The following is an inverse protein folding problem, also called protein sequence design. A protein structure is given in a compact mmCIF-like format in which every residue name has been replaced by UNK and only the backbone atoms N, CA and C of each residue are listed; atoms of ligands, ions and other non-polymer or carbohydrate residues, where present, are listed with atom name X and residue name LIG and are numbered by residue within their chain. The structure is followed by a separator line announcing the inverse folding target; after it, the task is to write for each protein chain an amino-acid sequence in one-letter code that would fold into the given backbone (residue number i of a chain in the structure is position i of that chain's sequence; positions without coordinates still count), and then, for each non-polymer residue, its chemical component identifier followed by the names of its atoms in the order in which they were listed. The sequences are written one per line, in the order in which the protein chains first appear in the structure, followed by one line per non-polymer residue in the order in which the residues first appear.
data_IF_237282055648
#
_entry.id   IF_237282055648
#
_cell.length_a   1.000
_cell.length_b   1.000
_cell.length_c   1.000
_cell.angle_alpha   90.00
_cell.angle_beta   90.00
_cell.angle_gamma   90.00
#
_symmetry.space_group_name_H-M   'P 1'
#
loop_
_entity.id
_entity.type
_entity.pdbx_description
1 polymer ?
#
# COMPACT_ATOMS: atom_id res chain seq x y z
N UNK A 1 -4.24 -14.25 -31.43
CA UNK A 1 -4.31 -13.05 -30.69
C UNK A 1 -5.59 -12.20 -31.32
N UNK A 2 -6.23 -12.64 -31.74
CA UNK A 2 -7.58 -11.41 -31.79
C UNK A 2 -9.30 -12.17 -31.84
N UNK A 3 -8.88 -13.37 -30.58
CA UNK A 3 -9.89 -13.81 -30.31
C UNK A 3 -11.04 -13.50 -29.04
N UNK A 4 -9.58 -12.45 -28.35
CA UNK A 4 -10.13 -12.02 -26.68
C UNK A 4 -10.93 -10.89 -26.55
N UNK A 5 -10.76 -10.30 -28.00
CA UNK A 5 -11.73 -8.54 -27.17
C UNK A 5 -12.70 -8.54 -27.81
N UNK A 6 -13.83 -9.86 -28.12
CA UNK A 6 -15.15 -9.71 -28.77
C UNK A 6 -15.71 -9.69 -27.18
N UNK A 7 -15.57 -10.07 -26.05
CA UNK A 7 -16.17 -10.92 -24.89
C UNK A 7 -16.32 -9.19 -24.01
N UNK A 8 -15.63 -8.11 -24.00
CA UNK A 8 -15.67 -6.94 -23.26
C UNK A 8 -16.97 -6.10 -23.74
N UNK A 9 -17.73 -6.27 -24.83
CA UNK A 9 -17.98 -5.43 -25.35
C UNK A 9 -19.62 -5.51 -25.44
N UNK A 10 -20.00 -6.73 -25.45
CA UNK A 10 -21.36 -7.64 -24.58
C UNK A 10 -21.74 -7.54 -23.56
N UNK A 11 -21.26 -7.04 -22.35
CA UNK A 11 -21.83 -7.10 -21.11
C UNK A 11 -22.08 -5.71 -20.65
N UNK A 12 -22.03 -4.95 -21.59
CA UNK A 12 -22.35 -3.59 -20.99
C UNK A 12 -23.59 -3.13 -21.87
N UNK A 13 -24.19 -4.00 -22.57
CA UNK A 13 -25.58 -3.43 -22.87
C UNK A 13 -26.85 -4.28 -22.63
N UNK A 14 -26.67 -5.82 -21.72
CA UNK A 14 -27.44 -6.49 -21.30
C UNK A 14 -27.70 -6.05 -19.78
N UNK A 15 -27.57 -5.31 -18.64
CA UNK A 15 -27.36 -4.87 -17.50
C UNK A 15 -28.65 -3.61 -17.60
N UNK A 16 -29.12 -3.31 -18.50
CA UNK A 16 -30.03 -1.95 -18.97
C UNK A 16 -31.84 -2.98 -19.39
N UNK A 17 -31.93 -3.90 -19.68
CA UNK A 17 -33.14 -4.59 -20.46
C UNK A 17 -33.19 -5.99 -19.56
N UNK A 18 -33.94 -6.13 -18.23
CA UNK A 18 -33.68 -7.27 -17.05
C UNK A 18 -34.60 -8.66 -18.10
N UNK A 19 -33.54 -9.37 -18.12
CA UNK A 19 -34.02 -10.65 -19.07
C UNK A 19 -32.96 -11.50 -18.13
N UNK A 20 -33.62 -12.86 -17.40
CA UNK A 20 -33.23 -13.94 -16.73
C UNK A 20 -31.66 -14.39 -18.07
N UNK A 21 -30.72 -14.95 -17.04
CA UNK A 21 -29.35 -15.84 -17.81
C UNK A 21 -29.78 -17.23 -18.41
N UNK A 22 -29.32 -17.20 -19.50
CA UNK A 22 -29.26 -18.30 -20.06
C UNK A 22 -28.05 -19.25 -19.60
N UNK A 23 -28.49 -20.32 -19.81
CA UNK A 23 -27.46 -21.39 -19.90
C UNK A 23 -26.27 -22.03 -21.17
N UNK A 24 -25.09 -22.06 -20.25
CA UNK A 24 -23.80 -22.12 -20.75
C UNK A 24 -23.88 -23.76 -21.40
N UNK A 25 -24.00 -23.98 -21.95
CA UNK A 25 -23.27 -26.10 -22.48
C UNK A 25 -21.89 -26.01 -22.19
N UNK A 26 -21.88 -27.83 -21.46
CA UNK A 26 -20.11 -27.88 -21.12
C UNK A 26 -19.71 -28.01 -22.42
N UNK A 27 -18.64 -28.02 -23.00
CA UNK A 27 -17.79 -28.68 -23.82
C UNK A 27 -16.87 -29.76 -23.34
N UNK A 28 -17.18 -30.87 -24.10
CA UNK A 28 -16.11 -31.99 -24.09
C UNK A 28 -14.46 -32.18 -24.33
N UNK A 29 -13.71 -32.67 -23.39
CA UNK A 29 -12.25 -33.05 -23.34
C UNK A 29 -11.33 -33.73 -24.28
N UNK A 30 -11.02 -32.53 -25.26
CA UNK A 30 -9.84 -32.96 -26.31
C UNK A 30 -8.62 -33.73 -25.40
N UNK A 31 -8.35 -34.94 -25.23
CA UNK A 31 -7.39 -35.39 -24.74
C UNK A 31 -6.31 -35.50 -25.90
N UNK A 32 -4.83 -34.46 -25.77
CA UNK A 32 -3.90 -34.21 -26.49
C UNK A 32 -2.68 -35.47 -25.91
N UNK A 33 -2.10 -36.22 -26.13
CA UNK A 33 -1.52 -37.19 -25.40
C UNK A 33 0.42 -36.54 -25.57
N UNK A 34 1.03 -35.79 -25.12
CA UNK A 34 2.71 -35.72 -24.84
C UNK A 34 3.11 -36.27 -24.34
N UNK A 35 4.11 -37.46 -24.71
CA UNK A 35 4.75 -38.15 -23.53
C UNK A 35 5.80 -37.09 -23.18
N UNK A 36 6.19 -37.45 -21.31
CA UNK A 36 7.24 -36.63 -20.74
C UNK A 36 8.09 -37.41 -21.01
N UNK A 37 9.52 -37.19 -20.94
CA UNK A 37 10.76 -38.27 -20.27
C UNK A 37 10.71 -38.36 -18.78
N UNK A 38 11.04 -39.20 -18.32
CA UNK A 38 11.56 -39.28 -16.93
C UNK A 38 12.34 -38.81 -16.67
N UNK A 39 12.66 -37.79 -15.64
CA UNK A 39 13.81 -37.70 -14.78
C UNK A 39 13.85 -37.67 -13.44
N UNK A 40 14.74 -38.57 -12.77
CA UNK A 40 15.01 -39.26 -11.75
C UNK A 40 15.59 -38.21 -10.50
N UNK A 41 14.95 -38.12 -9.46
CA UNK A 41 15.90 -36.86 -8.54
C UNK A 41 16.98 -36.93 -7.73
N UNK A 42 18.19 -37.14 -8.10
CA UNK A 42 19.68 -37.46 -7.53
C UNK A 42 19.11 -36.48 -5.87
N UNK A 43 19.05 -37.17 -5.14
CA UNK A 43 19.10 -36.38 -4.03
C UNK A 43 20.64 -36.28 -3.15
N UNK A 44 21.20 -35.25 -3.41
CA UNK A 44 22.58 -34.56 -2.42
C UNK A 44 22.03 -33.45 -1.18
N UNK A 45 23.02 -33.59 -0.36
CA UNK A 45 22.64 -32.90 1.02
C UNK A 45 22.67 -31.34 0.85
N UNK A 46 21.54 -30.61 1.55
CA UNK A 46 21.42 -29.37 1.74
C UNK A 46 22.76 -28.51 2.47
N UNK A 47 23.68 -27.74 2.03
CA UNK A 47 25.27 -27.25 2.36
C UNK A 47 24.03 -25.68 3.18
N UNK A 48 23.75 -25.91 4.21
CA UNK A 48 23.78 -24.23 5.40
C UNK A 48 25.17 -22.95 4.60
N UNK A 49 24.31 -22.60 3.58
CA UNK A 49 25.07 -21.01 3.68
C UNK A 49 24.61 -20.16 4.80
N UNK A 50 25.71 -19.52 5.46
CA UNK A 50 25.87 -18.60 6.27
C UNK A 50 25.54 -17.56 5.82
N UNK A 51 24.58 -17.12 6.23
CA UNK A 51 24.45 -15.51 6.03
C UNK A 51 25.51 -14.44 6.84
N UNK A 52 26.28 -14.69 5.55
CA UNK A 52 27.18 -13.33 6.56
C UNK A 52 26.68 -11.76 6.64
N UNK A 53 26.31 -11.61 7.78
CA UNK A 53 26.05 -10.42 7.83
C UNK A 53 26.90 -9.37 7.44
N UNK A 54 26.95 -8.18 6.81
CA UNK A 54 27.94 -7.33 6.51
C UNK A 54 27.27 -6.28 7.72
N UNK A 55 28.41 -6.14 8.29
CA UNK A 55 28.74 -5.52 9.66
C UNK A 55 28.44 -3.70 9.37
N UNK A 56 28.41 -3.49 8.31
CA UNK A 56 28.25 -2.13 8.22
C UNK A 56 26.76 -1.66 7.84
N UNK A 57 25.58 -1.98 8.05
CA UNK A 57 23.97 -1.30 8.25
C UNK A 57 23.61 -0.64 9.69
N UNK A 58 24.14 -0.66 10.33
CA UNK A 58 23.79 0.11 11.99
C UNK A 58 24.03 1.67 11.79
N UNK A 59 22.72 2.32 11.08
CA UNK A 59 22.49 3.54 11.17
C UNK A 59 21.24 3.75 12.39
N UNK A 60 21.55 4.70 13.00
CA UNK A 60 20.78 4.90 14.13
C UNK A 60 19.23 4.41 14.06
N UNK A 61 18.47 3.21 14.82
CA UNK A 61 17.39 3.31 15.41
C UNK A 61 16.84 4.72 15.90
N UNK A 62 15.85 4.94 15.63
CA UNK A 62 14.75 6.01 16.34
C UNK A 62 14.85 5.40 17.83
N UNK A 63 15.97 5.94 18.47
CA UNK A 63 16.01 5.64 20.02
C UNK A 63 15.04 6.62 20.91
N UNK A 64 14.18 7.23 20.30
CA UNK A 64 12.82 7.98 21.27
C UNK A 64 12.06 8.59 20.29
N UNK A 65 10.96 8.79 21.09
CA UNK A 65 10.20 10.14 20.45
C UNK A 65 10.47 11.57 19.88
N UNK A 66 10.12 11.72 18.87
CA UNK A 66 10.57 13.18 18.37
C UNK A 66 10.00 14.22 19.33
N UNK A 67 10.60 15.05 19.67
CA UNK A 67 10.10 16.09 20.52
C UNK A 67 8.95 17.35 19.95
N UNK A 68 8.90 17.69 19.19
CA UNK A 68 8.40 18.20 18.09
C UNK A 68 7.03 18.05 17.73
N UNK A 69 6.34 16.67 17.70
CA UNK A 69 5.68 15.95 17.54
C UNK A 69 4.58 15.60 19.02
N UNK A 70 3.17 15.98 18.96
CA UNK A 70 2.04 15.87 19.83
C UNK A 70 2.07 13.98 20.54
N UNK A 71 2.84 13.86 20.87
CA UNK A 71 2.37 12.47 21.37
C UNK A 71 1.26 12.13 22.63
N UNK A 72 0.79 11.35 22.07
CA UNK A 72 -0.29 10.95 23.89
C UNK A 72 -0.24 9.91 24.06
N UNK A 73 -0.01 9.34 25.36
CA UNK A 73 -0.40 8.14 26.12
C UNK A 73 -1.14 7.27 26.22
N UNK A 74 -2.80 7.77 25.92
CA UNK A 74 -4.00 7.36 25.41
C UNK A 74 -3.78 6.40 24.18
N UNK A 75 -4.38 5.35 25.02
CA UNK A 75 -5.03 4.40 24.31
C UNK A 75 -6.46 4.25 23.77
N UNK A 76 -6.60 4.88 22.84
CA UNK A 76 -8.38 5.08 22.55
C UNK A 76 -9.07 3.98 22.40
N UNK A 77 -8.03 2.28 22.63
CA UNK A 77 -9.02 1.26 23.09
C UNK A 77 -9.08 1.08 24.25
N UNK A 78 -8.56 1.23 25.40
CA UNK A 78 -8.64 1.27 26.80
C UNK A 78 -10.15 1.32 27.59
N UNK A 79 -10.67 1.44 26.69
CA UNK A 79 -12.00 1.87 27.17
C UNK A 79 -12.87 0.66 27.07
N UNK A 80 -12.49 -0.26 25.58
CA UNK A 80 -12.85 -1.37 25.12
C UNK A 80 -13.11 -3.10 25.84
N UNK A 81 -11.63 -2.87 26.92
CA UNK A 81 -12.01 -3.56 27.60
C UNK A 81 -12.77 -4.24 28.88
N UNK A 82 -14.16 -3.29 28.69
CA UNK A 82 -15.77 -3.59 29.37
C UNK A 82 -16.51 -4.20 28.41
N UNK A 83 -15.85 -4.44 27.00
CA UNK A 83 -16.75 -4.86 25.97
C UNK A 83 -17.00 -3.40 24.90
N UNK A 84 -17.17 -3.64 23.57
CA UNK A 84 -16.93 -2.75 22.90
C UNK A 84 -18.13 -3.37 21.49
N UNK A 85 -18.43 -2.22 20.59
CA UNK A 85 -19.13 -3.15 19.73
C UNK A 85 -18.89 -2.28 18.17
N UNK A 86 -17.70 -2.72 17.88
CA UNK A 86 -17.47 -2.53 16.83
C UNK A 86 -16.47 -4.13 16.34
N UNK A 87 -16.74 -3.71 14.81
CA UNK A 87 -15.58 -5.30 14.42
C UNK A 87 -14.48 -5.33 14.94
N UNK A 88 -14.60 -6.73 15.28
CA UNK A 88 -13.35 -7.65 15.99
C UNK A 88 -12.30 -8.34 15.17
N UNK A 89 -11.38 -8.34 15.14
CA UNK A 89 -10.48 -8.95 14.15
C UNK A 89 -10.56 -10.74 14.95
N UNK A 90 -10.85 -11.64 13.81
CA UNK A 90 -10.98 -13.50 14.18
C UNK A 90 -9.98 -13.45 15.44
N UNK A 91 -10.23 -14.12 16.19
CA UNK A 91 -9.37 -14.17 18.02
C UNK A 91 -8.10 -15.15 17.38
N UNK A 92 -8.54 -16.47 16.30
CA UNK A 92 -7.54 -17.16 16.07
C UNK A 92 -6.55 -16.70 15.48
N UNK A 93 -6.69 -14.54 14.57
CA UNK A 93 -5.47 -14.31 14.37
C UNK A 93 -5.36 -13.29 14.74
N UNK A 94 -6.03 -12.41 15.93
CA UNK A 94 -5.64 -11.36 16.52
C UNK A 94 -4.37 -12.27 17.60
N UNK A 95 -4.70 -13.55 17.80
CA UNK A 95 -3.86 -13.96 19.25
C UNK A 95 -2.32 -14.30 18.34
N UNK A 96 -2.11 -14.15 16.80
CA UNK A 96 -0.76 -13.94 16.34
C UNK A 96 -0.06 -13.00 15.91
N UNK A 97 -1.05 -11.70 16.34
CA UNK A 97 -0.34 -10.26 16.41
C UNK A 97 0.42 -10.16 17.67
N UNK A 98 1.76 -9.59 17.51
CA UNK A 98 2.81 -9.22 18.67
C UNK A 98 2.27 -8.16 19.22
N UNK A 99 2.26 -8.50 20.59
CA UNK A 99 1.52 -7.48 21.32
C UNK A 99 2.97 -6.86 22.23
N UNK A 100 3.33 -7.64 22.37
CA UNK A 100 4.60 -7.46 23.27
C UNK A 100 6.17 -6.85 22.63
N UNK A 101 6.79 -6.70 21.60
CA UNK A 101 7.62 -6.26 21.46
C UNK A 101 7.31 -4.46 21.40
N UNK A 102 8.53 -3.84 21.24
CA UNK A 102 8.01 -2.54 21.29
C UNK A 102 7.74 -1.81 19.45
N UNK A 103 6.90 -1.45 19.16
CA UNK A 103 6.58 -0.58 18.06
C UNK A 103 7.99 0.44 17.61
N UNK A 104 8.30 1.16 18.51
CA UNK A 104 9.37 2.06 18.06
C UNK A 104 10.31 2.01 17.45
N UNK A 105 10.39 2.52 16.23
CA UNK A 105 11.57 2.07 15.16
C UNK A 105 11.37 1.13 14.41
N UNK A 106 10.50 0.01 14.50
CA UNK A 106 10.54 -0.97 13.70
C UNK A 106 10.06 -0.58 12.25
N UNK A 107 9.97 0.38 12.34
CA UNK A 107 9.86 1.07 10.48
C UNK A 107 11.31 1.72 10.04
N UNK A 108 11.30 1.03 8.74
CA UNK A 108 12.71 1.22 7.73
C UNK A 108 12.68 2.91 7.15
N UNK A 109 13.76 3.79 8.29
CA UNK A 109 13.57 4.99 7.37
C UNK A 109 13.99 5.19 5.66
N UNK A 110 12.95 5.88 5.68
CA UNK A 110 12.63 6.11 3.72
C UNK A 110 12.61 7.96 4.14
N UNK A 111 12.82 8.28 2.67
CA UNK A 111 12.59 9.87 2.00
C UNK A 111 11.97 10.34 1.20
N UNK A 112 11.80 9.04 0.31
CA UNK A 112 10.47 8.97 -0.43
C UNK A 112 9.67 8.19 -0.45
N UNK A 113 8.20 8.42 -0.83
CA UNK A 113 7.54 7.04 -1.16
C UNK A 113 6.77 7.10 -2.32
N UNK A 114 6.79 6.15 -3.13
CA UNK A 114 6.59 6.15 -4.48
C UNK A 114 4.99 5.04 -4.30
N UNK A 115 3.87 5.61 -4.89
CA UNK A 115 2.84 4.61 -4.90
C UNK A 115 2.48 4.45 -6.52
N UNK A 116 2.13 2.98 -6.78
CA UNK A 116 1.90 2.51 -7.63
C UNK A 116 0.28 2.36 -8.08
N UNK A 117 -0.73 2.37 -8.50
CA UNK A 117 -1.93 1.97 -8.67
C UNK A 117 -1.98 0.77 -9.95
N UNK A 118 -1.80 -0.40 -8.91
CA UNK A 118 -1.40 -1.41 -10.04
C UNK A 118 -2.21 -2.73 -9.20
N UNK A 119 -2.83 -3.37 -10.13
CA UNK A 119 -3.98 -4.42 -9.62
C UNK A 119 -4.68 -4.70 -8.35
N UNK A 120 -4.81 -5.91 -8.02
CA UNK A 120 -5.56 -6.11 -6.13
C UNK A 120 -4.79 -6.87 -5.72
N UNK A 121 -5.49 -6.93 -4.33
CA UNK A 121 -4.48 -7.24 -3.15
C UNK A 121 -5.02 -9.03 -3.73
N UNK A 122 -6.00 -9.13 -4.02
CA UNK A 122 -6.30 -10.22 -4.24
C UNK A 122 -5.64 -11.55 -5.21
N UNK A 123 -5.17 -10.54 -6.49
CA UNK A 123 -4.52 -11.18 -7.58
C UNK A 123 -2.87 -11.23 -7.33
N UNK A 124 -2.11 -10.00 -6.30
CA UNK A 124 -0.74 -9.42 -5.92
C UNK A 124 -0.22 -11.35 -5.66
N UNK A 125 1.35 -11.21 -6.12
CA UNK A 125 2.00 -12.63 -5.91
C UNK A 125 2.45 -12.27 -4.03
N UNK A 126 2.83 -12.75 -3.65
CA UNK A 126 3.53 -13.02 -2.31
C UNK A 126 4.27 -12.01 -2.05
N UNK A 127 4.91 -11.75 -2.92
CA UNK A 127 6.47 -10.55 -3.03
C UNK A 127 6.15 -9.95 -4.31
N UNK A 128 5.13 -9.06 -4.16
CA UNK A 128 4.76 -7.95 -5.22
C UNK A 128 6.11 -7.02 -5.81
N UNK A 129 7.13 -7.04 -5.03
CA UNK A 129 8.01 -6.23 -5.15
C UNK A 129 9.52 -6.80 -5.80
N UNK A 130 9.37 -8.50 -6.14
CA UNK A 130 9.98 -9.08 -6.33
C UNK A 130 9.60 -9.99 -7.78
N UNK A 131 8.34 -9.53 -8.28
CA UNK A 131 7.91 -10.36 -9.08
C UNK A 131 7.90 -9.65 -10.55
N UNK A 132 9.00 -9.85 -11.70
CA UNK A 132 9.14 -8.77 -12.81
C UNK A 132 8.21 -8.86 -13.50
N UNK A 133 6.56 -9.57 -13.51
CA UNK A 133 5.50 -9.13 -14.28
C UNK A 133 5.40 -7.74 -13.61
N UNK A 134 5.55 -7.50 -12.70
CA UNK A 134 5.01 -6.53 -11.83
C UNK A 134 5.49 -5.17 -12.24
N UNK A 135 5.16 -4.11 -12.36
CA UNK A 135 5.56 -2.41 -12.13
C UNK A 135 5.95 -2.48 -10.78
N UNK A 136 5.38 -2.26 -10.02
CA UNK A 136 6.32 -2.26 -8.57
C UNK A 136 7.37 -3.14 -8.79
N UNK A 137 7.45 -4.03 -8.96
CA UNK A 137 8.73 -4.87 -8.98
C UNK A 137 9.92 -3.98 -9.86
N UNK A 138 9.81 -3.41 -10.42
CA UNK A 138 10.28 -2.40 -11.83
C UNK A 138 11.00 -1.19 -10.90
N UNK A 139 10.09 -0.80 -10.46
CA UNK A 139 10.17 0.57 -9.74
C UNK A 139 10.91 0.33 -8.63
N UNK A 140 11.05 -0.77 -7.51
CA UNK A 140 11.95 -1.13 -6.79
C UNK A 140 13.29 -1.44 -7.18
N UNK A 141 13.16 -2.33 -8.29
CA UNK A 141 14.45 -2.46 -8.61
C UNK A 141 15.42 -1.22 -9.25
N UNK A 142 14.45 -0.22 -9.83
CA UNK A 142 15.40 1.05 -10.41
C UNK A 142 15.75 1.66 -9.09
N UNK A 143 14.94 2.11 -8.32
CA UNK A 143 15.36 2.91 -7.12
C UNK A 143 16.00 2.20 -6.23
N UNK A 144 16.76 0.70 -6.08
CA UNK A 144 17.90 0.38 -5.75
C UNK A 144 18.43 0.37 -6.85
N UNK A 145 18.68 0.42 -7.27
CA UNK A 145 20.05 0.78 -8.75
C UNK A 145 20.46 2.44 -8.69
N UNK A 146 19.26 3.16 -8.30
CA UNK A 146 20.01 4.88 -8.64
C UNK A 146 20.41 5.22 -7.11
N UNK A 147 21.23 5.53 -7.40
CA UNK A 147 22.42 6.33 -6.21
C UNK A 147 21.66 6.99 -5.01
N UNK A 148 21.51 6.74 -3.81
CA UNK A 148 20.78 7.71 -2.76
C UNK A 148 21.26 7.55 -1.94
N UNK A 149 21.53 8.34 -0.83
CA UNK A 149 21.75 8.32 0.43
C UNK A 149 20.72 7.80 1.32
N UNK A 150 19.42 7.88 1.00
CA UNK A 150 18.13 8.13 1.82
C UNK A 150 17.18 6.24 0.52
N UNK A 151 16.45 5.59 1.92
CA UNK A 151 15.73 4.45 1.20
C UNK A 151 14.34 5.55 0.55
N UNK A 152 13.98 5.02 -0.80
CA UNK A 152 12.73 4.60 -1.48
C UNK A 152 11.54 3.61 -1.16
N UNK A 153 10.69 3.92 -0.67
CA UNK A 153 9.26 2.90 -0.52
C UNK A 153 8.93 3.05 -1.69
N UNK A 154 8.63 1.99 -2.35
CA UNK A 154 7.85 1.28 -3.34
C UNK A 154 6.51 0.62 -2.49
N UNK A 155 5.28 1.07 -2.95
CA UNK A 155 4.49 0.31 -2.67
C UNK A 155 3.47 0.42 -4.02
N UNK A 156 2.27 -0.87 -3.98
CA UNK A 156 1.10 -0.94 -4.96
C UNK A 156 -0.04 -0.12 -4.46
N UNK A 157 -0.58 0.23 -4.96
CA UNK A 157 -1.91 0.84 -4.43
C UNK A 157 -3.18 -0.33 -4.94
N UNK A 158 -4.07 -0.85 -4.14
CA UNK A 158 -5.08 -1.90 -4.48
C UNK A 158 -5.99 -1.08 -5.26
N UNK A 159 -6.30 -1.38 -6.43
CA UNK A 159 -7.41 -0.77 -7.30
C UNK A 159 -9.13 -0.56 -7.35
N UNK A 160 -9.16 -1.51 -6.13
CA UNK A 160 -10.53 -2.33 -4.94
C UNK A 160 -10.98 -0.85 -4.20
N UNK A 161 -9.66 -0.47 -3.87
CA UNK A 161 -9.81 0.22 -2.51
C UNK A 161 -9.51 1.55 -2.83
N UNK A 162 -9.35 2.16 -4.30
CA UNK A 162 -9.13 3.56 -4.55
C UNK A 162 -10.23 4.13 -4.54
N UNK A 163 -10.41 5.19 -4.00
CA UNK A 163 -11.24 6.07 -4.33
C UNK A 163 -11.25 6.71 -5.65
N UNK A 164 -12.57 6.90 -6.12
CA UNK A 164 -12.89 7.46 -7.39
C UNK A 164 -11.81 8.28 -7.89
N UNK A 165 -12.16 9.80 -7.23
CA UNK A 165 -11.00 10.66 -7.30
C UNK A 165 -9.50 10.64 -7.49
N UNK A 166 -8.80 9.17 -7.11
CA UNK A 166 -7.53 8.70 -7.94
C UNK A 166 -7.66 8.22 -9.25
N UNK A 167 -8.72 8.74 -9.93
CA UNK A 167 -9.09 8.18 -11.16
C UNK A 167 -8.06 7.67 -12.08
N UNK A 168 -8.02 6.61 -12.51
CA UNK A 168 -7.00 6.10 -13.66
C UNK A 168 -6.97 6.85 -14.87
N UNK A 169 -6.05 7.21 -15.32
CA UNK A 169 -5.66 7.98 -16.54
C UNK A 169 -6.20 7.54 -17.46
N UNK A 170 -6.57 7.84 -18.74
CA UNK A 170 -6.92 7.07 -20.03
C UNK A 170 -5.67 6.09 -20.56
N UNK A 171 -4.46 6.54 -20.61
CA UNK A 171 -3.13 5.89 -20.35
C UNK A 171 -2.49 4.61 -19.71
N UNK A 172 -3.27 4.83 -18.77
CA UNK A 172 -3.39 3.52 -17.39
C UNK A 172 -4.73 2.86 -17.55
N UNK A 173 -5.50 3.00 -18.12
CA UNK A 173 -6.83 1.83 -18.17
C UNK A 173 -6.37 1.41 -19.70
N UNK A 174 -5.92 2.17 -20.68
CA UNK A 174 -5.71 1.77 -22.02
C UNK A 174 -4.38 0.90 -21.59
N UNK A 175 -3.82 0.74 -20.38
CA UNK A 175 -2.36 -0.27 -20.51
C UNK A 175 -1.77 0.45 -21.36
N UNK A 176 -1.15 1.96 -21.78
CA UNK A 176 -0.58 2.28 -22.34
C UNK A 176 0.62 3.14 -21.52
N UNK A 177 -0.04 2.89 -19.86
CA UNK A 177 0.58 4.20 -18.91
C UNK A 177 0.69 3.22 -17.71
N UNK A 178 1.04 4.49 -16.57
CA UNK A 178 1.16 4.25 -15.50
C UNK A 178 1.01 5.56 -14.71
N UNK A 179 -0.32 5.67 -13.46
CA UNK A 179 -0.44 6.51 -12.57
C UNK A 179 0.76 6.23 -11.48
N UNK A 180 1.25 7.47 -11.02
CA UNK A 180 2.09 7.43 -9.72
C UNK A 180 2.63 8.58 -8.81
N UNK A 181 2.28 7.79 -7.83
CA UNK A 181 1.69 8.82 -6.36
C UNK A 181 2.76 9.05 -5.75
N UNK A 182 3.12 10.42 -5.72
CA UNK A 182 4.63 10.70 -5.51
C UNK A 182 4.41 11.88 -3.33
N UNK A 183 4.96 10.76 -2.91
CA UNK A 183 4.59 11.19 -1.05
C UNK A 183 6.03 11.75 -1.03
N UNK A 184 6.04 12.92 0.11
CA UNK A 184 5.07 13.40 1.02
C UNK A 184 4.64 14.32 0.18
N UNK A 185 4.92 15.02 -1.34
CA UNK A 185 4.54 15.44 -2.12
C UNK A 185 2.97 15.77 -2.56
N UNK A 186 2.30 14.43 -2.38
CA UNK A 186 1.10 14.65 -2.79
C UNK A 186 0.61 14.94 -4.33
N UNK A 187 1.79 14.51 -5.12
CA UNK A 187 1.43 14.73 -6.63
C UNK A 187 1.63 13.11 -7.02
N UNK A 188 0.98 13.40 -8.32
CA UNK A 188 0.68 12.43 -9.47
C UNK A 188 0.98 12.51 -10.51
N UNK A 189 1.67 11.69 -10.81
CA UNK A 189 2.91 11.62 -12.61
C UNK A 189 1.66 11.17 -13.44
N UNK A 190 0.87 11.34 -14.52
CA UNK A 190 -0.39 10.66 -15.15
C UNK A 190 0.30 10.09 -16.13
N UNK A 191 -0.20 9.03 -16.54
CA UNK A 191 0.18 8.39 -18.13
C UNK A 191 1.88 7.87 -18.34
N UNK A 192 2.89 7.75 -16.87
CA UNK A 192 3.96 7.51 -17.14
C UNK A 192 4.35 5.76 -18.18
N UNK A 193 4.58 6.47 -19.10
CA UNK A 193 4.76 4.94 -19.58
C UNK A 193 6.24 4.06 -19.19
N UNK A 194 6.45 2.69 -19.27
CA UNK A 194 7.40 2.16 -19.04
C UNK A 194 8.93 2.56 -19.00
N UNK A 195 8.90 3.11 -20.36
CA UNK A 195 10.47 3.54 -20.44
C UNK A 195 10.85 4.83 -20.20
N UNK A 196 9.66 5.79 -19.63
CA UNK A 196 10.40 6.78 -18.68
C UNK A 196 10.86 6.64 -17.22
N UNK A 197 9.79 5.43 -16.43
CA UNK A 197 10.61 5.15 -15.43
C UNK A 197 11.83 5.41 -15.04
N UNK A 198 12.72 5.28 -15.36
CA UNK A 198 14.31 5.73 -15.27
C UNK A 198 14.20 7.48 -15.28
N UNK A 199 14.00 7.92 -15.92
CA UNK A 199 14.34 9.30 -16.12
C UNK A 199 13.07 10.17 -15.15
N UNK A 200 12.38 8.95 -14.77
CA UNK A 200 11.64 9.87 -13.64
C UNK A 200 12.06 9.63 -12.43
N UNK A 201 12.35 8.58 -12.36
CA UNK A 201 13.15 8.47 -10.82
C UNK A 201 14.23 8.79 -10.53
N UNK A 202 15.14 9.33 -11.58
CA UNK A 202 16.41 10.32 -11.61
C UNK A 202 16.24 11.17 -11.30
N UNK A 203 15.03 11.90 -11.51
CA UNK A 203 14.39 13.58 -11.83
C UNK A 203 14.06 13.47 -10.11
N UNK A 204 13.22 12.55 -9.64
CA UNK A 204 12.75 12.16 -8.43
C UNK A 204 14.08 12.22 -7.51
N UNK A 205 15.00 11.17 -7.27
CA UNK A 205 15.87 10.99 -6.44
C UNK A 205 17.01 12.50 -6.66
N UNK A 206 17.50 12.87 -7.51
CA UNK A 206 18.14 14.09 -7.68
C UNK A 206 17.80 15.92 -7.89
N UNK A 207 16.27 15.35 -7.83
CA UNK A 207 15.57 17.09 -7.95
C UNK A 207 15.94 17.68 -9.07
N UNK A 208 16.17 16.51 -10.32
CA UNK A 208 16.30 17.48 -11.60
C UNK A 208 14.96 17.63 -12.31
N UNK A 209 15.24 18.51 -13.44
CA UNK A 209 14.02 19.12 -14.01
C UNK A 209 12.93 17.56 -14.43
N UNK A 210 11.52 17.16 -14.36
CA UNK A 210 11.04 16.71 -14.69
C UNK A 210 10.92 16.41 -16.30
N UNK A 211 10.86 15.40 -17.15
CA UNK A 211 10.36 15.46 -18.73
C UNK A 211 8.93 16.42 -18.74
N UNK A 212 9.16 17.01 -19.80
CA UNK A 212 7.78 18.06 -20.24
C UNK A 212 6.64 17.25 -20.70
N UNK A 213 6.88 16.36 -21.44
CA UNK A 213 5.81 15.37 -21.46
C UNK A 213 4.80 14.66 -20.30
N UNK A 214 5.65 14.40 -19.52
CA UNK A 214 5.27 13.77 -17.70
C UNK A 214 4.13 15.10 -17.44
N UNK A 215 3.01 14.55 -17.36
CA UNK A 215 1.66 15.36 -16.80
C UNK A 215 1.55 15.31 -15.29
N UNK A 216 2.08 16.40 -14.28
CA UNK A 216 2.16 16.29 -12.90
C UNK A 216 0.99 16.76 -12.48
N UNK A 217 -0.11 16.01 -11.80
CA UNK A 217 -1.32 16.72 -10.60
C UNK A 217 -1.37 16.46 -9.27
N UNK A 218 -1.15 17.95 -9.05
CA UNK A 218 -0.47 18.64 -7.70
C UNK A 218 -2.15 18.09 -7.06
N UNK A 219 -2.17 17.43 -5.79
CA UNK A 219 -3.16 17.54 -5.22
C UNK A 219 -3.07 18.59 -4.13
N UNK A 220 -4.31 19.02 -3.35
CA UNK A 220 -4.35 20.11 -2.09
C UNK A 220 -4.07 20.06 -1.30
N UNK A 221 -3.52 20.79 -0.37
CA UNK A 221 -2.74 20.16 0.67
C UNK A 221 -3.43 20.05 2.04
N UNK A 222 -4.61 20.04 1.54
CA UNK A 222 -5.85 19.45 2.76
C UNK A 222 -6.56 17.87 2.11
N UNK A 223 -5.42 17.61 1.79
CA UNK A 223 -5.60 15.93 0.73
C UNK A 223 -4.96 15.17 1.67
N UNK A 224 -5.60 14.29 2.44
CA UNK A 224 -5.21 13.32 3.33
C UNK A 224 -4.92 12.01 2.91
N UNK A 225 -3.93 10.93 2.95
CA UNK A 225 -3.59 9.84 2.43
C UNK A 225 -3.42 8.67 3.50
N UNK A 226 -4.11 8.04 3.41
CA UNK A 226 -4.46 6.85 4.37
C UNK A 226 -4.18 5.45 3.97
N UNK A 227 -3.21 5.31 4.12
CA UNK A 227 -2.59 3.71 3.78
C UNK A 227 -2.52 2.72 4.65
N UNK A 228 -3.75 1.98 4.13
CA UNK A 228 -3.87 0.22 4.99
C UNK A 228 -2.94 -1.02 3.99
N UNK A 229 -1.98 -1.19 4.80
CA UNK A 229 -1.58 -3.00 4.41
C UNK A 229 -2.70 -4.07 4.41
N UNK A 230 -3.29 -4.50 3.04
CA UNK A 230 -3.81 -5.35 2.69
C UNK A 230 -3.55 -6.62 2.19
N UNK A 231 -1.95 -6.60 1.90
CA UNK A 231 -1.53 -7.74 1.09
C UNK A 231 -1.80 -9.52 1.90
N UNK A 232 -3.12 -10.21 1.40
CA UNK A 232 -3.22 -10.89 1.99
C UNK A 232 -1.98 -12.33 1.77
N UNK A 233 -1.65 -12.82 0.84
CA UNK A 233 -0.86 -13.69 0.34
C UNK A 233 0.50 -13.23 0.91
N UNK A 234 1.32 -12.53 1.11
CA UNK A 234 2.54 -11.78 2.11
C UNK A 234 2.21 -12.28 3.89
N UNK A 235 0.98 -12.09 4.19
CA UNK A 235 0.59 -11.88 5.27
C UNK A 235 -1.06 -11.83 5.30
N UNK A 236 -1.30 -13.24 6.25
CA UNK A 236 -2.94 -13.26 6.65
C UNK A 236 -3.52 -12.45 7.31
N UNK A 237 -2.74 -11.33 8.25
CA UNK A 237 -3.16 -10.85 9.15
C UNK A 237 -3.80 -9.75 8.46
N UNK A 238 -2.52 -9.27 7.75
CA UNK A 238 -2.94 -8.00 7.22
C UNK A 238 -3.97 -8.08 6.16
N UNK A 239 -3.97 -9.16 5.61
CA UNK A 239 -5.26 -9.42 4.29
C UNK A 239 -6.69 -9.77 5.23
N UNK A 240 -6.83 -9.70 6.45
CA UNK A 240 -8.06 -9.76 7.03
C UNK A 240 -8.29 -8.10 7.59
N UNK A 241 -7.10 -7.73 8.36
CA UNK A 241 -7.05 -6.37 9.50
C UNK A 241 -7.63 -5.36 8.31
N UNK A 242 -6.82 -5.10 7.21
CA UNK A 242 -6.53 -4.37 5.85
C UNK A 242 -8.19 -3.55 5.41
N UNK A 243 -8.80 -4.66 5.01
CA UNK A 243 -10.24 -4.54 4.74
C UNK A 243 -10.69 -4.00 5.59
N UNK A 244 -11.19 -4.50 6.71
CA UNK A 244 -11.98 -4.30 7.96
C UNK A 244 -11.52 -2.79 8.74
N UNK A 245 -10.16 -2.47 8.22
CA UNK A 245 -9.88 -1.16 8.45
C UNK A 245 -10.41 -0.08 7.98
N UNK A 246 -10.20 -0.18 6.62
CA UNK A 246 -10.51 0.22 5.15
C UNK A 246 -12.25 0.51 5.07
N UNK A 247 -12.89 -0.47 5.29
CA UNK A 247 -14.58 -0.77 6.02
C UNK A 247 -15.03 0.61 6.76
N UNK A 248 -14.16 0.29 8.04
CA UNK A 248 -14.42 1.07 9.32
C UNK A 248 -13.79 2.56 9.48
N UNK A 249 -12.96 2.74 8.48
CA UNK A 249 -12.51 4.47 8.05
C UNK A 249 -13.91 4.54 7.03
N UNK A 250 -14.50 4.20 6.15
CA UNK A 250 -15.25 4.37 4.82
C UNK A 250 -16.62 4.79 6.01
N UNK A 251 -17.21 3.91 7.50
CA UNK A 251 -17.87 4.38 7.92
C UNK A 251 -17.69 5.43 8.81
N UNK A 252 -16.67 5.67 9.04
CA UNK A 252 -16.05 6.76 10.17
C UNK A 252 -16.38 8.28 9.62
N UNK A 253 -15.60 8.05 8.07
CA UNK A 253 -15.30 9.50 7.27
C UNK A 253 -16.96 10.15 7.16
N UNK A 254 -17.86 9.31 7.09
CA UNK A 254 -19.30 9.18 6.16
C UNK A 254 -20.18 9.98 8.15
N UNK A 255 -20.06 9.26 8.95
CA UNK A 255 -20.34 9.90 10.18
C UNK A 255 -19.57 10.75 10.70
N UNK A 256 -18.21 11.98 10.47
CA UNK A 256 -17.28 12.48 11.00
C UNK A 256 -17.35 13.98 9.63
N UNK A 257 -18.36 13.42 9.09
CA UNK A 257 -18.22 14.53 7.75
C UNK A 257 -18.45 16.02 8.12
N UNK A 258 -19.12 16.50 9.32
CA UNK A 258 -19.60 17.82 9.49
C UNK A 258 -17.90 18.37 10.32
N UNK A 259 -17.31 17.89 10.81
CA UNK A 259 -16.08 17.83 11.60
C UNK A 259 -14.34 17.55 10.59
N UNK A 260 -14.76 17.45 9.36
CA UNK A 260 -14.22 16.73 8.11
C UNK A 260 -14.07 17.98 7.60
N UNK A 261 -14.34 19.17 7.75
CA UNK A 261 -14.76 20.45 6.69
C UNK A 261 -13.34 21.14 5.77
N UNK A 262 -13.29 20.77 4.92
CA UNK A 262 -12.18 21.29 3.58
C UNK A 262 -11.12 19.95 3.75
N UNK A 263 -11.34 18.92 4.44
CA UNK A 263 -10.26 17.55 4.70
C UNK A 263 -10.78 17.25 3.02
N UNK A 264 -9.76 16.20 2.19
CA UNK A 264 -10.39 15.29 1.37
C UNK A 264 -9.70 13.77 1.74
N UNK A 265 -10.30 12.72 2.76
CA UNK A 265 -9.16 11.82 2.93
C UNK A 265 -9.44 10.25 2.13
N UNK A 266 -8.59 10.27 1.76
CA UNK A 266 -8.30 8.97 0.86
C UNK A 266 -7.61 7.72 1.46
N UNK A 267 -8.75 6.90 1.50
CA UNK A 267 -8.33 5.57 1.95
C UNK A 267 -7.99 4.58 1.02
N UNK A 268 -6.40 4.12 1.30
CA UNK A 268 -5.86 3.25 0.12
C UNK A 268 -5.60 1.79 0.99
N UNK A 269 -6.15 0.87 -0.12
CA UNK A 269 -5.18 -0.50 0.17
C UNK A 269 -3.98 -0.52 -0.24
N UNK A 270 -3.04 -0.85 0.42
CA UNK A 270 -1.70 -1.05 -0.54
C UNK A 270 -0.57 -2.50 -0.14
N UNK A 271 0.32 -2.52 -1.15
CA UNK A 271 0.87 -4.12 -0.33
C UNK A 271 1.77 -3.77 0.59
N UNK A 272 2.33 -5.30 1.04
CA UNK A 272 2.89 -5.13 2.20
C UNK A 272 4.35 -3.96 2.53
N UNK A 273 4.43 -3.24 4.08
CA UNK A 273 5.09 -2.16 4.04
C UNK A 273 6.19 -3.25 5.21
N UNK A 274 6.29 -4.19 5.52
CA UNK A 274 7.20 -4.32 6.80
C UNK A 274 5.98 -4.32 7.97
N UNK A 275 6.89 -5.23 9.09
CA UNK A 275 5.80 -4.89 10.74
C UNK A 275 4.97 -6.04 10.28
N UNK A 276 4.57 -6.74 9.61
CA UNK A 276 3.17 -7.97 9.25
C UNK A 276 3.03 -8.25 11.00
N UNK A 277 4.17 -8.52 11.59
CA UNK A 277 3.92 -9.28 13.07
C UNK A 277 3.03 -8.30 13.95
N UNK A 278 2.99 -7.14 13.42
CA UNK A 278 2.32 -5.73 14.20
C UNK A 278 1.09 -5.18 13.42
N UNK A 279 0.21 -6.60 12.82
CA UNK A 279 -1.06 -6.25 11.53
C UNK A 279 -1.90 -5.61 11.90
N UNK A 280 -2.51 -4.60 11.16
CA UNK A 280 -3.03 -3.04 11.42
C UNK A 280 -2.25 -2.14 11.04
N UNK A 281 -1.39 -2.54 9.75
CA UNK A 281 -0.27 -1.62 9.39
C UNK A 281 -0.72 -0.49 8.75
N UNK A 282 -0.54 0.84 9.28
CA UNK A 282 -1.07 2.11 8.33
C UNK A 282 0.23 3.35 8.13
N UNK A 283 0.41 3.90 7.16
CA UNK A 283 0.16 5.19 6.97
C UNK A 283 0.03 6.10 6.43
N UNK A 284 0.25 7.17 7.37
CA UNK A 284 -0.68 9.01 7.56
C UNK A 284 -0.02 9.75 7.02
N UNK A 285 -0.55 10.59 5.75
CA UNK A 285 -0.27 11.61 5.29
C UNK A 285 -1.20 12.88 5.40
N UNK A 286 -1.10 13.84 6.20
CA UNK A 286 -1.89 14.82 6.46
C UNK A 286 -0.91 16.39 6.61
N UNK A 287 -1.87 17.46 6.68
CA UNK A 287 -1.22 18.28 6.97
C UNK A 287 -0.20 18.36 8.27
N UNK A 288 -1.12 18.00 9.03
CA UNK A 288 0.09 17.58 10.09
C UNK A 288 0.86 16.41 10.61
N UNK A 289 0.62 15.13 9.49
CA UNK A 289 1.65 14.15 9.83
C UNK A 289 1.78 13.83 8.36
N UNK A 290 3.24 13.46 8.64
CA UNK A 290 4.20 13.38 7.43
C UNK A 290 4.93 12.30 7.47
N UNK A 291 4.06 11.15 6.80
CA UNK A 291 4.34 9.65 6.80
C UNK A 291 4.83 9.08 7.66
N UNK A 292 3.44 8.71 8.95
CA UNK A 292 3.93 8.27 10.48
C UNK A 292 3.15 7.24 10.37
N UNK A 293 3.67 6.15 10.61
CA UNK A 293 3.65 4.64 10.36
C UNK A 293 2.94 4.41 11.99
N UNK A 294 1.94 3.42 11.46
CA UNK A 294 1.54 2.75 12.89
C UNK A 294 0.82 1.20 12.90
N UNK A 295 1.28 0.65 13.68
CA UNK A 295 0.88 -0.81 13.89
C UNK A 295 0.10 -1.21 14.68
N UNK A 296 -0.58 -2.80 14.95
CA UNK A 296 -1.70 -2.61 15.86
C UNK A 296 -2.95 -1.96 15.66
N UNK A 297 -3.47 -1.09 14.69
CA UNK A 297 -4.48 -0.69 14.51
C UNK A 297 -5.93 -1.58 14.41
N UNK A 298 -6.79 -1.30 15.38
CA UNK A 298 -8.11 -2.10 15.83
C UNK A 298 -9.30 -0.63 15.08
N UNK A 299 -9.95 -1.56 14.95
CA UNK A 299 -11.46 -0.83 14.36
C UNK A 299 -11.88 0.19 15.37
N UNK A 300 -11.40 0.31 16.44
CA UNK A 300 -11.81 1.19 17.86
C UNK A 300 -11.10 2.45 17.48
N UNK A 301 -9.90 2.31 16.79
CA UNK A 301 -8.74 3.27 17.20
C UNK A 301 -8.92 4.15 15.46
N UNK A 302 -10.00 4.06 14.80
CA UNK A 302 -9.98 4.53 13.39
C UNK A 302 -10.93 6.07 13.77
N UNK A 303 -11.68 6.59 14.74
CA UNK A 303 -12.59 7.18 14.36
C UNK A 303 -11.14 8.86 15.11
N UNK A 304 -10.79 8.00 16.61
CA UNK A 304 -9.77 8.86 17.53
C UNK A 304 -8.55 9.27 16.51
N UNK A 305 -8.27 8.21 15.13
CA UNK A 305 -6.54 8.32 14.14
C UNK A 305 -7.64 9.58 13.66
N UNK A 306 -8.79 9.82 13.33
CA UNK A 306 -9.15 11.08 12.16
C UNK A 306 -9.38 12.25 12.89
N UNK A 307 -10.07 12.35 14.63
CA UNK A 307 -10.23 13.01 14.86
C UNK A 307 -8.70 14.08 15.93
N UNK A 308 -8.21 12.63 16.15
CA UNK A 308 -6.53 13.29 16.75
C UNK A 308 -5.19 13.26 16.45
N UNK A 309 -4.94 12.30 15.32
CA UNK A 309 -4.42 12.27 14.31
C UNK A 309 -4.13 13.43 13.14
N UNK A 310 -5.17 13.03 12.39
CA UNK A 310 -5.05 13.98 11.36
C UNK A 310 -5.73 15.62 11.27
N UNK A 311 -6.64 15.38 12.62
CA UNK A 311 -7.25 16.80 12.36
C UNK A 311 -6.39 17.21 13.27
N UNK A 312 -6.03 17.17 14.12
CA UNK A 312 -5.26 17.87 15.48
C UNK A 312 -3.45 17.36 15.26
N UNK A 313 -2.92 16.61 14.81
CA UNK A 313 -1.59 16.26 14.49
C UNK A 313 -1.24 15.32 15.56
N UNK A 314 -1.89 14.81 16.82
CA UNK A 314 -1.40 13.63 17.87
C UNK A 314 -0.98 12.40 17.60
N UNK A 315 0.07 11.84 18.29
CA UNK A 315 0.73 10.94 17.66
C UNK A 315 0.33 9.76 19.21
N UNK A 316 -0.42 8.69 18.54
CA UNK A 316 -0.78 7.39 19.21
C UNK A 316 0.72 7.11 19.86
N UNK A 317 1.17 6.79 20.93
CA UNK A 317 2.50 6.52 20.86
C UNK A 317 2.52 4.40 21.12
N UNK A 318 1.17 4.43 21.81
CA UNK A 318 1.13 2.71 21.49
C UNK A 318 0.90 1.90 20.48
N UNK A 319 0.81 2.94 19.01
CA UNK A 319 0.37 2.32 17.94
C UNK A 319 1.83 3.28 17.23
N UNK A 320 2.86 4.20 17.53
CA UNK A 320 3.44 4.66 16.45
C UNK A 320 4.71 3.38 16.16
N UNK A 321 5.20 3.43 15.18
CA UNK A 321 6.30 2.87 14.47
C UNK A 321 7.73 3.55 14.07
N UNK A 322 7.44 5.05 14.02
CA UNK A 322 7.88 5.99 13.37
C UNK A 322 7.42 7.17 11.90
N UNK A 323 8.03 7.78 11.88
CA UNK A 323 7.89 8.90 10.75
C UNK A 323 8.75 8.57 9.92
N UNK A 324 8.46 9.20 8.36
CA UNK A 324 9.26 9.56 6.97
C UNK A 324 10.59 10.64 7.30
N UNK A 325 11.56 9.89 6.67
CA UNK A 325 12.62 11.33 7.03
C UNK A 325 12.82 12.45 6.00
N UNK A 326 13.00 13.53 5.91
CA UNK A 326 13.07 14.54 5.20
C UNK A 326 13.28 13.98 3.75
N UNK A 327 11.71 15.02 2.84
CA UNK A 327 12.09 14.17 1.42
C UNK A 327 13.07 15.18 0.92
N UNK A 328 13.48 15.13 -0.33
CA UNK A 328 14.09 15.52 -1.31
C UNK A 328 13.23 16.97 -2.12
N UNK A 329 13.54 17.84 -1.79
CA UNK A 329 13.22 18.81 -2.61
C UNK A 329 12.66 19.05 -3.71
N UNK A 330 11.25 18.84 -4.41
CA UNK A 330 10.94 18.96 -5.56
C UNK A 330 10.25 20.34 -6.26
N UNK A 331 10.41 20.81 -7.43
CA UNK A 331 10.27 22.32 -7.72
C UNK A 331 9.40 22.45 -8.95
N UNK A 332 8.69 20.89 -9.36
CA UNK A 332 8.12 21.13 -10.72
C UNK A 332 6.64 21.39 -10.42
#
# INVERSE_FOLDING_TARGET
MAALIAIVSSFFHDLIAGRSPVTVPQSEKLIIATSAPSFQPETSPKAKKQKSKNENDEKPAVTGYPDNAYFTEEDPCASCEQGCDHPKLPSSLEKTIDYGEPLLGTMKPYALHICIIEGSSSGWPERIEQDPTTITAKFTDLAHKTHTDYRVLVSAIDISYTPSDLHVSPEQASGRGVDIMILPHKWILRGVRLDQIGGVLDSLIHSKTLDASIRVNKMADKDVFIFVCTHKKRDRRCGVAGPMLIDEFTVALKELTNELDGYKIHVCGISHIGGHKFAGNLILYAPKTHGDWYGRVKTCHVRSIIQESILEGKVFKSLWRGQMNKSPSLTW
#
